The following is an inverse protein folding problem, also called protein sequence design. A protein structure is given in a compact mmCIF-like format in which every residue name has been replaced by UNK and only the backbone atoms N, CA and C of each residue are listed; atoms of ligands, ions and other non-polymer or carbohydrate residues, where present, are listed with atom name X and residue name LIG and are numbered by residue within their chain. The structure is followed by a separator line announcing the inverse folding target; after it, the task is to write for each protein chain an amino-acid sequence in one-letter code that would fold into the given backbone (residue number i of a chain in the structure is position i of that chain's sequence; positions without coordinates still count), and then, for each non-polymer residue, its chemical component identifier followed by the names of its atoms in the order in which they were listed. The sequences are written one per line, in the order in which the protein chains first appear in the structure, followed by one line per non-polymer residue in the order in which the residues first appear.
data_IF_881897458369
#
_entry.id   IF_881897458369
#
_cell.length_a   1.000
_cell.length_b   1.000
_cell.length_c   1.000
_cell.angle_alpha   90.00
_cell.angle_beta   90.00
_cell.angle_gamma   90.00
#
_symmetry.space_group_name_H-M   'P 1'
#
loop_
_entity.id
_entity.type
_entity.pdbx_description
1 polymer ?
#
# COMPACT_ATOMS: atom_id res chain seq x y z
N UNK A 1 3.61 -7.57 6.24
CA UNK A 1 3.23 -8.58 5.34
C UNK A 1 2.14 -8.27 4.63
N UNK A 2 1.85 -8.42 3.30
CA UNK A 2 0.77 -7.85 2.32
C UNK A 2 -0.43 -9.12 2.57
N UNK A 3 0.43 -9.91 2.61
CA UNK A 3 -0.75 -11.60 3.02
C UNK A 3 -1.58 -11.05 4.09
N UNK A 4 -1.00 -10.66 5.36
CA UNK A 4 -1.72 -10.65 6.65
C UNK A 4 -2.71 -9.10 6.39
N UNK A 5 -2.17 -8.10 6.01
CA UNK A 5 -3.28 -7.27 4.92
C UNK A 5 -4.46 -7.53 4.33
N UNK A 6 -4.56 -7.87 3.27
CA UNK A 6 -5.37 -8.49 2.45
C UNK A 6 -6.55 -9.78 3.69
N UNK A 7 -6.27 -10.44 3.85
CA UNK A 7 -6.76 -11.16 5.58
C UNK A 7 -7.53 -10.46 6.57
N UNK A 8 -6.79 -8.91 6.84
CA UNK A 8 -7.49 -7.75 7.78
C UNK A 8 -8.43 -7.22 7.05
N UNK A 9 -8.07 -7.02 5.59
CA UNK A 9 -9.13 -6.03 4.90
C UNK A 9 -10.07 -6.85 4.50
N UNK A 10 -10.38 -7.85 4.07
CA UNK A 10 -11.72 -8.73 3.84
C UNK A 10 -12.45 -8.94 5.21
N UNK A 11 -13.65 -8.52 5.53
CA UNK A 11 -14.70 -9.70 6.03
C UNK A 11 -14.79 -11.01 5.76
N UNK A 12 -15.57 -11.34 6.89
CA UNK A 12 -15.74 -12.71 6.62
C UNK A 12 -16.72 -12.88 4.98
N UNK A 13 -17.69 -11.98 5.10
CA UNK A 13 -18.91 -12.12 3.45
C UNK A 13 -17.85 -11.58 2.29
N UNK A 14 -16.87 -10.99 2.12
CA UNK A 14 -16.06 -11.19 1.22
C UNK A 14 -15.26 -12.52 1.04
N UNK A 15 -14.87 -12.87 2.00
CA UNK A 15 -13.86 -14.42 1.60
C UNK A 15 -15.01 -14.87 1.28
N UNK A 16 -15.79 -15.42 1.68
CA UNK A 16 -17.23 -16.31 1.61
C UNK A 16 -17.64 -16.26 -0.09
N UNK A 17 -17.11 -14.78 -0.30
CA UNK A 17 -17.95 -14.63 -2.08
C UNK A 17 -16.92 -14.80 -2.90
N UNK A 18 -15.26 -15.06 -2.48
CA UNK A 18 -14.71 -15.69 -3.31
C UNK A 18 -14.50 -16.90 -3.58
N UNK A 19 -14.09 -17.48 -5.17
CA UNK A 19 -13.93 -18.93 -5.24
C UNK A 19 -12.73 -19.30 -4.74
N UNK A 20 -12.84 -20.46 -4.21
CA UNK A 20 -10.75 -20.70 -4.27
C UNK A 20 -10.34 -20.69 -4.84
N UNK A 21 -10.37 -20.18 -6.22
CA UNK A 21 -9.31 -20.12 -7.37
C UNK A 21 -8.77 -19.06 -7.00
N UNK A 22 -10.15 -18.38 -6.59
CA UNK A 22 -9.81 -16.70 -6.38
C UNK A 22 -8.44 -15.92 -5.46
N UNK A 23 -9.07 -17.26 -4.35
CA UNK A 23 -8.49 -16.74 -2.82
C UNK A 23 -6.71 -17.56 -3.12
N UNK A 24 -7.12 -18.80 -3.96
CA UNK A 24 -5.23 -18.93 -4.37
C UNK A 24 -4.25 -18.34 -4.95
N UNK A 25 -5.34 -17.51 -6.22
CA UNK A 25 -4.30 -16.51 -6.55
C UNK A 25 -4.13 -15.23 -5.56
N UNK A 26 -5.02 -14.86 -5.01
CA UNK A 26 -4.69 -13.70 -4.22
C UNK A 26 -3.55 -13.54 -3.81
N UNK A 27 -3.76 -15.16 -2.69
CA UNK A 27 -2.19 -15.55 -1.85
C UNK A 27 -0.98 -15.57 -2.65
N UNK A 28 -0.76 -16.13 -3.78
CA UNK A 28 0.68 -16.31 -4.84
C UNK A 28 -0.01 -14.81 -5.49
N UNK A 29 -0.38 -13.85 -5.49
CA UNK A 29 -0.19 -12.92 -6.15
C UNK A 29 0.41 -11.46 -5.12
N UNK A 30 0.29 -12.23 -3.73
CA UNK A 30 0.78 -11.29 -2.79
C UNK A 30 2.14 -11.73 -2.47
N UNK A 31 2.82 -12.96 -2.90
CA UNK A 31 3.84 -13.31 -2.88
C UNK A 31 4.85 -12.73 -4.26
N UNK A 32 3.82 -12.71 -5.06
CA UNK A 32 4.51 -12.38 -7.06
C UNK A 32 4.62 -11.04 -6.88
N UNK A 33 3.76 -10.14 -6.87
CA UNK A 33 3.46 -9.09 -7.09
C UNK A 33 5.09 -7.76 -7.43
N UNK A 34 5.49 -8.17 -6.56
CA UNK A 34 6.98 -7.08 -6.51
C UNK A 34 7.95 -8.05 -7.03
N UNK A 35 8.13 -9.57 -6.84
CA UNK A 35 9.17 -10.11 -7.57
C UNK A 35 9.39 -9.41 -9.34
N UNK A 36 9.06 -8.68 -9.87
CA UNK A 36 9.29 -7.59 -10.74
C UNK A 36 10.23 -6.58 -10.16
N UNK A 37 10.51 -6.22 -8.87
CA UNK A 37 11.58 -5.07 -8.41
C UNK A 37 12.59 -5.84 -8.07
N UNK A 38 12.68 -7.38 -8.17
CA UNK A 38 14.33 -7.96 -8.85
C UNK A 38 15.04 -7.72 -9.67
N UNK A 39 15.09 -6.51 -9.85
CA UNK A 39 16.34 -6.13 -11.31
C UNK A 39 17.68 -7.04 -10.67
N UNK A 40 18.27 -6.83 -12.38
CA UNK A 40 19.82 -7.06 -12.20
C UNK A 40 20.64 -6.07 -11.73
N UNK A 41 22.22 -6.69 -11.74
CA UNK A 41 23.30 -5.65 -11.37
C UNK A 41 23.07 -4.30 -11.87
N UNK A 42 22.88 -4.74 -13.72
CA UNK A 42 22.41 -3.58 -14.35
C UNK A 42 21.74 -2.45 -14.22
N UNK A 43 20.32 -3.06 -13.92
CA UNK A 43 19.18 -2.43 -13.50
C UNK A 43 19.58 -1.18 -11.87
N UNK A 44 20.40 -1.72 -11.20
CA UNK A 44 20.65 -1.14 -9.99
C UNK A 44 22.13 -0.12 -9.55
N UNK A 45 22.55 0.30 -11.38
CA UNK A 45 23.58 1.00 -11.15
C UNK A 45 23.55 2.67 -11.32
N UNK A 46 22.56 2.82 -11.63
CA UNK A 46 22.17 4.57 -11.43
C UNK A 46 20.46 4.29 -10.83
N UNK A 47 20.39 5.71 -10.31
CA UNK A 47 18.65 6.22 -9.65
C UNK A 47 17.95 6.22 -11.19
N UNK A 48 18.21 6.33 -12.45
CA UNK A 48 17.43 6.60 -12.97
C UNK A 48 16.73 5.19 -13.60
N UNK A 49 17.98 4.04 -13.99
CA UNK A 49 17.71 2.59 -13.63
C UNK A 49 16.79 1.98 -12.96
N UNK A 50 17.07 2.40 -11.47
CA UNK A 50 16.13 2.12 -10.15
C UNK A 50 14.44 2.29 -10.49
N UNK A 51 14.47 3.35 -11.23
CA UNK A 51 13.16 3.93 -10.94
C UNK A 51 12.37 3.48 -11.74
N UNK A 52 13.25 3.30 -13.18
CA UNK A 52 12.63 2.40 -14.48
C UNK A 52 12.14 1.61 -13.92
N UNK A 53 12.98 0.32 -13.42
CA UNK A 53 12.70 -1.06 -12.37
C UNK A 53 10.89 -0.62 -11.63
N UNK A 54 10.99 0.06 -10.87
CA UNK A 54 10.26 0.56 -10.06
C UNK A 54 9.05 1.22 -10.97
N UNK A 55 8.90 1.70 -12.45
CA UNK A 55 7.79 1.97 -12.87
C UNK A 55 7.29 0.82 -13.62
N UNK A 56 8.31 0.31 -13.82
CA UNK A 56 7.61 -1.34 -14.74
C UNK A 56 7.50 -2.70 -14.05
N UNK A 57 7.52 -2.47 -12.85
CA UNK A 57 7.71 -3.59 -11.84
C UNK A 57 6.58 -4.67 -12.31
N UNK A 58 5.40 -4.53 -12.27
CA UNK A 58 3.98 -4.91 -12.01
C UNK A 58 4.07 -5.05 -13.35
N UNK A 59 4.23 -5.00 -15.34
CA UNK A 59 4.58 -5.34 -16.05
C UNK A 59 5.48 -6.59 -16.19
N UNK A 60 6.72 -6.22 -15.71
CA UNK A 60 7.66 -6.96 -15.83
C UNK A 60 7.79 -8.33 -15.20
N UNK A 61 7.32 -8.75 -14.37
CA UNK A 61 6.54 -9.56 -13.42
C UNK A 61 5.51 -10.50 -14.56
N UNK A 62 4.68 -9.96 -14.41
CA UNK A 62 3.70 -10.79 -15.49
C UNK A 62 4.10 -11.15 -16.74
N UNK A 63 5.21 -10.51 -17.18
CA UNK A 63 5.90 -10.67 -18.60
C UNK A 63 6.73 -12.21 -18.43
N UNK A 64 7.53 -12.05 -16.76
CA UNK A 64 7.97 -13.37 -16.43
C UNK A 64 7.81 -14.44 -16.09
N UNK A 65 6.28 -14.17 -15.20
CA UNK A 65 5.18 -15.46 -15.08
C UNK A 65 5.08 -15.91 -16.23
N UNK A 66 4.57 -15.41 -17.07
CA UNK A 66 4.50 -16.00 -18.50
C UNK A 66 5.78 -16.64 -19.42
N UNK A 67 7.02 -15.86 -19.38
CA UNK A 67 7.95 -16.73 -20.43
C UNK A 67 8.26 -17.80 -19.27
N UNK A 68 8.18 -18.07 -18.12
CA UNK A 68 8.96 -18.96 -17.33
C UNK A 68 7.66 -19.88 -16.45
N UNK A 69 6.52 -20.28 -16.86
CA UNK A 69 5.31 -20.53 -16.28
C UNK A 69 5.02 -21.77 -15.85
N UNK A 70 6.32 -22.89 -16.56
CA UNK A 70 6.50 -24.01 -16.41
C UNK A 70 7.52 -24.03 -15.06
N UNK A 71 8.68 -23.39 -14.94
CA UNK A 71 9.24 -23.36 -13.75
C UNK A 71 9.25 -22.58 -12.51
N UNK A 72 8.27 -21.49 -12.30
CA UNK A 72 7.24 -21.61 -11.73
C UNK A 72 6.38 -22.57 -11.05
N UNK A 73 6.06 -23.68 -11.70
CA UNK A 73 5.74 -24.86 -11.48
C UNK A 73 4.09 -24.90 -11.71
N UNK A 74 3.40 -23.87 -12.36
CA UNK A 74 2.07 -24.00 -13.17
C UNK A 74 1.86 -24.98 -13.79
N UNK A 75 0.59 -25.46 -13.71
CA UNK A 75 0.27 -26.57 -14.33
C UNK A 75 -0.51 -26.40 -16.20
N UNK A 76 -0.33 -25.25 -15.94
CA UNK A 76 -0.82 -24.80 -17.60
C UNK A 76 -0.73 -23.44 -17.31
N UNK A 77 -0.69 -22.77 -18.86
CA UNK A 77 -0.46 -21.31 -19.09
C UNK A 77 -1.47 -20.36 -18.60
N UNK A 78 -2.93 -20.81 -18.88
CA UNK A 78 -3.70 -20.58 -18.15
C UNK A 78 -3.74 -19.45 -17.10
N UNK A 79 -3.36 -20.55 -15.98
CA UNK A 79 -3.54 -20.16 -14.72
C UNK A 79 -1.79 -18.90 -14.08
N UNK A 80 -1.17 -18.90 -15.11
CA UNK A 80 0.03 -18.12 -14.89
C UNK A 80 -0.20 -16.98 -15.93
N UNK A 81 -1.21 -16.59 -16.65
CA UNK A 81 -1.87 -15.87 -17.31
C UNK A 81 -2.62 -14.85 -16.36
N UNK A 82 -3.22 -15.52 -16.05
CA UNK A 82 -4.26 -15.38 -15.02
C UNK A 82 -3.48 -14.72 -13.60
N UNK A 83 -2.65 -15.37 -12.89
CA UNK A 83 -1.79 -14.71 -12.02
C UNK A 83 -0.89 -13.47 -12.67
N UNK A 84 -0.43 -13.34 -14.15
CA UNK A 84 0.34 -12.22 -14.77
C UNK A 84 -0.84 -11.38 -14.80
N UNK A 85 -1.76 -11.30 -15.37
CA UNK A 85 -3.07 -10.32 -15.32
C UNK A 85 -3.21 -9.48 -13.86
N UNK A 86 -3.53 -10.37 -13.19
CA UNK A 86 -3.60 -9.95 -11.60
C UNK A 86 -2.17 -9.54 -10.82
N UNK A 87 -1.38 -9.99 -11.05
CA UNK A 87 0.09 -9.16 -10.55
C UNK A 87 0.36 -7.58 -11.44
N UNK A 88 0.10 -7.81 -12.66
CA UNK A 88 -0.14 -6.30 -13.08
C UNK A 88 -0.86 -5.43 -12.83
N UNK A 89 -2.38 -6.06 -12.47
CA UNK A 89 -2.94 -5.15 -11.92
C UNK A 89 -2.84 -4.74 -10.51
N UNK A 90 -2.08 -5.08 -10.15
CA UNK A 90 -1.72 -4.28 -8.29
C UNK A 90 -1.08 -3.12 -8.54
N UNK A 91 -1.10 -2.43 -10.36
CA UNK A 91 -0.73 -1.19 -10.45
C UNK A 91 -1.71 -0.69 -11.74
N UNK A 92 -2.47 -0.06 -10.59
CA UNK A 92 -3.67 -0.17 -11.88
C UNK A 92 -3.26 1.65 -12.77
N UNK A 93 -4.09 1.27 -13.98
CA UNK A 93 -4.30 2.79 -14.36
C UNK A 93 -4.68 3.70 -13.52
N UNK A 94 -4.56 5.06 -14.16
CA UNK A 94 -5.29 6.24 -13.38
C UNK A 94 -5.58 7.25 -14.24
N UNK A 95 -7.20 7.12 -14.70
CA UNK A 95 -7.83 8.20 -15.16
C UNK A 95 -8.65 9.30 -14.29
N UNK A 96 -8.22 10.27 -14.81
CA UNK A 96 -8.50 11.78 -13.92
C UNK A 96 -8.50 11.32 -12.42
N UNK A 97 -7.37 11.11 -12.07
CA UNK A 97 -6.18 10.95 -10.85
C UNK A 97 -7.28 9.36 -10.31
N UNK A 98 -8.18 8.91 -9.93
CA UNK A 98 -9.16 7.67 -10.23
C UNK A 98 -8.09 6.19 -10.79
N UNK A 99 -8.05 5.56 -9.80
CA UNK A 99 -7.31 4.18 -10.08
C UNK A 99 -8.85 3.19 -11.25
N UNK A 100 -8.11 2.65 -12.08
CA UNK A 100 -8.95 1.88 -13.22
C UNK A 100 -8.38 0.47 -13.38
N UNK A 101 -9.13 -0.41 -13.97
CA UNK A 101 -8.63 -1.69 -14.29
C UNK A 101 -9.11 -1.74 -15.89
N UNK A 102 -9.63 -0.67 -16.42
CA UNK A 102 -10.45 -0.61 -17.56
C UNK A 102 -9.69 -1.35 -18.86
N UNK A 103 -8.36 -1.66 -18.72
CA UNK A 103 -7.21 -2.39 -19.27
C UNK A 103 -6.76 -3.64 -19.26
N UNK A 104 -8.07 -4.33 -17.89
CA UNK A 104 -7.58 -5.77 -17.93
C UNK A 104 -8.81 -6.26 -17.87
N UNK A 105 -9.25 -7.51 -18.82
CA UNK A 105 -10.61 -8.18 -18.52
C UNK A 105 -11.49 -8.27 -17.38
N UNK A 106 -12.78 -8.01 -17.30
CA UNK A 106 -13.01 -8.52 -16.47
C UNK A 106 -12.90 -9.07 -15.33
N UNK A 107 -13.46 -10.75 -16.16
CA UNK A 107 -13.24 -11.80 -15.55
C UNK A 107 -12.43 -12.91 -16.64
N UNK A 108 -11.98 -13.87 -16.49
CA UNK A 108 -10.89 -15.05 -17.16
C UNK A 108 -11.63 -16.63 -16.95
N UNK A 109 -11.49 -17.30 -18.00
CA UNK A 109 -11.95 -18.56 -17.34
C UNK A 109 -10.97 -19.54 -17.14
N UNK A 110 -11.00 -20.07 -16.23
CA UNK A 110 -10.03 -20.99 -16.09
C UNK A 110 -9.95 -22.58 -16.81
N UNK A 111 -11.51 -22.93 -16.99
CA UNK A 111 -11.93 -23.73 -17.18
C UNK A 111 -13.01 -24.01 -16.75
N UNK A 112 -14.17 -25.38 -17.19
CA UNK A 112 -15.18 -25.89 -17.15
C UNK A 112 -15.62 -25.15 -15.66
N UNK A 113 -17.07 -24.05 -15.64
CA UNK A 113 -17.61 -23.60 -14.62
C UNK A 113 -16.63 -22.80 -13.49
N UNK A 114 -14.87 -22.49 -13.98
CA UNK A 114 -14.06 -21.99 -13.15
C UNK A 114 -14.09 -20.82 -13.53
N UNK A 115 -13.93 -19.51 -13.38
CA UNK A 115 -13.60 -18.41 -13.22
C UNK A 115 -13.43 -17.54 -12.89
N UNK A 116 -12.68 -16.26 -12.87
CA UNK A 116 -11.69 -15.61 -11.83
C UNK A 116 -11.85 -14.26 -11.85
N UNK A 117 -12.82 -13.26 -11.43
CA UNK A 117 -12.57 -11.79 -11.51
C UNK A 117 -11.21 -11.11 -11.45
N UNK A 118 -10.90 -10.84 -12.97
CA UNK A 118 -9.57 -10.46 -12.39
C UNK A 118 -9.28 -8.67 -11.52
N UNK A 119 -10.12 -7.99 -12.24
CA UNK A 119 -10.10 -7.06 -11.77
C UNK A 119 -10.87 -6.62 -10.52
N UNK A 120 -11.58 -7.42 -9.63
CA UNK A 120 -11.68 -7.82 -8.54
C UNK A 120 -10.26 -7.96 -7.94
N UNK A 121 -9.67 -9.04 -7.66
CA UNK A 121 -8.94 -9.57 -7.27
C UNK A 121 -7.50 -8.86 -7.39
N UNK A 122 -7.30 -8.04 -8.77
CA UNK A 122 -6.13 -6.97 -8.78
C UNK A 122 -6.27 -5.74 -7.60
N UNK A 123 -7.82 -4.91 -7.28
CA UNK A 123 -8.10 -3.86 -6.57
C UNK A 123 -7.86 -5.01 -5.27
N UNK A 124 -7.88 -5.85 -4.66
CA UNK A 124 -7.53 -6.59 -3.16
C UNK A 124 -6.15 -6.44 -2.84
N UNK A 125 -5.42 -6.85 -3.99
CA UNK A 125 -3.81 -6.85 -4.01
C UNK A 125 -3.20 -5.32 -4.10
N UNK A 126 -4.06 -4.72 -4.79
CA UNK A 126 -3.41 -2.78 -4.71
C UNK A 126 -3.82 -2.41 -3.62
N UNK A 127 -5.14 -2.48 -2.89
CA UNK A 127 -5.45 -2.35 -1.93
C UNK A 127 -4.83 -2.64 -0.41
N UNK A 128 -4.39 -3.72 -0.21
CA UNK A 128 -3.33 -4.29 0.51
C UNK A 128 -2.04 -4.06 0.36
N UNK A 129 -1.27 -3.97 -1.04
CA UNK A 129 0.16 -3.25 -0.78
C UNK A 129 0.29 -1.58 -0.42
N UNK A 130 -0.58 -0.70 -1.01
CA UNK A 130 -1.37 0.83 -0.76
C UNK A 130 -1.26 0.49 0.85
N UNK A 131 -1.82 -0.39 1.70
CA UNK A 131 -2.33 -0.29 3.13
C UNK A 131 -0.61 -0.84 3.75
N UNK A 132 0.29 -1.56 3.15
CA UNK A 132 1.55 -1.88 3.94
C UNK A 132 2.35 -1.31 4.07
N UNK A 133 1.70 0.39 5.01
CA UNK A 133 2.43 1.23 5.21
C UNK A 133 2.94 1.51 6.64
N UNK A 134 2.93 0.34 7.26
CA UNK A 134 3.60 -0.05 8.24
C UNK A 134 5.03 0.04 8.91
N UNK A 135 5.28 0.44 10.21
CA UNK A 135 6.80 -0.07 10.12
C UNK A 135 7.63 -1.66 10.21
N UNK A 136 6.60 -2.43 9.66
CA UNK A 136 6.77 -3.93 9.35
C UNK A 136 7.70 -3.83 7.52
N UNK A 137 7.28 -2.85 7.21
CA UNK A 137 7.66 -2.43 5.57
C UNK A 137 9.34 -2.08 5.88
N UNK A 138 9.53 -1.26 7.09
CA UNK A 138 10.55 -0.72 6.61
C UNK A 138 11.61 -1.14 8.02
N UNK A 139 11.86 -2.08 8.26
CA UNK A 139 12.53 -2.62 10.01
C UNK A 139 13.97 -2.08 10.21
N UNK A 140 13.64 -1.16 11.47
CA UNK A 140 15.03 -1.16 12.20
C UNK A 140 16.34 -1.33 11.31
N UNK A 141 16.38 -2.43 12.20
CA UNK A 141 17.49 -3.43 11.79
C UNK A 141 17.94 -3.50 10.34
N UNK A 142 17.01 -3.46 9.11
CA UNK A 142 17.75 -3.09 8.12
C UNK A 142 17.80 -2.02 7.48
N UNK A 143 17.50 -0.58 8.75
CA UNK A 143 18.23 0.16 8.53
C UNK A 143 19.80 0.57 8.88
N UNK A 144 19.61 -0.33 9.62
CA UNK A 144 21.23 0.12 10.68
C UNK A 144 22.17 -1.03 9.97
N UNK A 145 21.45 -1.99 8.95
CA UNK A 145 22.67 -2.66 8.86
C UNK A 145 22.94 -2.36 6.73
N UNK A 146 21.93 -1.43 6.43
CA UNK A 146 21.84 -0.73 4.99
C UNK A 146 22.10 0.46 5.07
N UNK A 147 22.87 1.08 5.79
CA UNK A 147 23.29 2.08 5.98
C UNK A 147 22.41 3.29 5.23
N UNK A 148 21.63 3.25 5.29
CA UNK A 148 20.91 4.20 3.89
C UNK A 148 21.19 5.47 3.47
N UNK A 149 22.03 5.27 2.46
CA UNK A 149 22.68 7.10 2.27
C UNK A 149 21.53 8.05 1.76
N UNK A 150 20.82 7.63 0.57
CA UNK A 150 20.24 8.28 0.16
C UNK A 150 19.26 9.40 1.03
N UNK A 151 19.27 10.16 0.75
CA UNK A 151 18.02 11.15 1.59
C UNK A 151 16.31 10.48 1.14
N UNK A 152 16.07 10.69 -0.11
CA UNK A 152 14.81 9.95 -0.32
C UNK A 152 14.57 8.40 0.41
N UNK A 153 15.48 7.58 0.50
CA UNK A 153 14.91 6.33 1.16
C UNK A 153 14.96 6.77 2.46
N UNK A 154 15.75 7.53 3.01
CA UNK A 154 15.29 7.51 4.43
C UNK A 154 14.40 8.32 4.80
N UNK A 155 14.19 9.25 3.80
CA UNK A 155 12.31 9.87 3.75
C UNK A 155 11.46 9.08 4.03
N UNK A 156 11.28 7.59 3.00
CA UNK A 156 10.35 6.87 2.76
C UNK A 156 10.38 5.98 3.81
N UNK A 157 11.67 5.48 4.97
CA UNK A 157 11.64 4.90 5.44
C UNK A 157 10.88 5.53 7.00
N UNK A 158 11.65 6.82 7.56
CA UNK A 158 10.79 7.11 8.23
C UNK A 158 9.38 7.20 7.95
N UNK A 159 8.75 7.17 7.03
CA UNK A 159 7.32 7.61 6.96
C UNK A 159 6.08 5.99 7.57
N UNK A 160 7.36 4.87 7.12
CA UNK A 160 7.07 3.43 7.82
C UNK A 160 7.05 3.80 8.61
N UNK A 161 8.35 3.50 9.37
CA UNK A 161 8.43 3.86 11.30
C UNK A 161 7.87 4.89 11.81
N UNK A 162 6.82 5.79 11.10
CA UNK A 162 5.99 6.37 11.80
C UNK A 162 4.24 5.98 11.94
N UNK A 163 4.08 4.94 11.11
CA UNK A 163 3.13 4.10 11.75
C UNK A 163 2.60 2.89 12.10
N UNK A 164 2.10 2.76 13.35
CA UNK A 164 2.16 1.43 13.88
C UNK A 164 0.81 0.84 13.27
N UNK A 165 0.45 -0.47 12.95
CA UNK A 165 -0.54 -1.45 12.92
C UNK A 165 -0.21 -1.86 11.74
N UNK A 166 -1.80 -2.35 10.61
CA UNK A 166 -3.15 -2.27 11.85
C UNK A 166 -3.16 -2.87 12.62
N UNK A 167 -4.18 -2.59 13.89
CA UNK A 167 -4.83 -3.77 14.34
C UNK A 167 -6.28 -3.63 14.11
N UNK A 168 -7.02 -4.64 14.39
CA UNK A 168 -8.59 -4.90 14.20
C UNK A 168 -9.07 -4.46 15.42
N UNK A 169 -10.20 -3.57 15.65
CA UNK A 169 -10.92 -3.00 16.76
C UNK A 169 -12.31 -2.66 16.36
N UNK A 170 -13.02 -3.37 16.56
CA UNK A 170 -14.98 -3.11 16.44
C UNK A 170 -15.12 -3.13 14.94
N UNK A 171 -14.15 -3.76 14.29
CA UNK A 171 -14.32 -4.17 12.90
C UNK A 171 -13.61 -3.16 12.05
N UNK A 172 -12.88 -2.13 12.58
CA UNK A 172 -12.01 -1.13 12.00
C UNK A 172 -10.47 -1.75 11.63
N UNK A 173 -10.05 -1.56 10.69
CA UNK A 173 -8.61 -1.39 10.67
C UNK A 173 -8.04 0.00 11.14
N UNK A 174 -7.79 -0.28 12.17
CA UNK A 174 -6.90 0.80 12.73
C UNK A 174 -5.38 1.07 12.81
N UNK A 175 -5.07 2.11 12.01
CA UNK A 175 -3.50 2.42 12.35
C UNK A 175 -2.86 3.55 13.44
N UNK A 176 -1.98 3.84 13.78
CA UNK A 176 -1.83 4.79 14.66
C UNK A 176 -0.44 6.04 13.93
N UNK A 177 -0.50 6.86 13.73
CA UNK A 177 0.51 7.38 13.54
C UNK A 177 1.18 8.63 14.17
N UNK A 178 2.95 8.48 14.39
CA UNK A 178 3.53 9.40 15.40
C UNK A 178 4.17 10.51 14.55
N UNK A 179 4.22 11.70 14.59
CA UNK A 179 4.24 12.88 14.24
C UNK A 179 5.17 13.70 15.01
N UNK A 180 6.47 14.24 14.85
CA UNK A 180 7.24 15.32 15.62
C UNK A 180 7.09 16.85 14.64
N UNK A 181 6.91 16.93 13.65
CA UNK A 181 6.66 18.72 13.18
C UNK A 181 5.34 18.60 12.23
N UNK A 182 4.88 19.50 11.71
CA UNK A 182 3.80 19.32 11.05
C UNK A 182 4.20 19.28 9.47
N UNK A 183 5.23 19.94 9.12
CA UNK A 183 5.80 19.22 7.93
C UNK A 183 5.33 17.78 7.67
N UNK A 184 5.98 17.04 8.08
CA UNK A 184 6.40 15.30 8.28
C UNK A 184 4.58 14.77 8.32
N UNK A 185 3.71 15.40 9.17
CA UNK A 185 2.54 14.85 9.25
C UNK A 185 1.92 15.47 7.56
N UNK A 186 1.93 16.25 6.88
CA UNK A 186 1.72 16.96 5.83
C UNK A 186 2.21 15.77 4.72
N UNK A 187 3.10 15.07 5.09
CA UNK A 187 3.95 14.07 4.26
C UNK A 187 3.36 13.35 3.91
N UNK A 188 3.23 12.76 5.59
CA UNK A 188 2.85 11.24 6.02
C UNK A 188 0.88 11.32 5.53
N UNK A 189 0.19 12.51 5.75
CA UNK A 189 -1.06 12.39 4.94
C UNK A 189 -1.03 12.08 3.49
N UNK A 190 -0.16 12.82 2.57
CA UNK A 190 -0.32 12.60 1.26
C UNK A 190 -0.45 10.85 0.79
N UNK A 191 0.46 9.67 2.02
CA UNK A 191 0.60 8.72 1.45
C UNK A 191 -0.89 7.92 1.99
N UNK A 192 -1.03 8.57 3.34
CA UNK A 192 -2.10 7.96 3.64
C UNK A 192 -3.69 8.40 2.46
N UNK A 193 -3.56 9.47 2.03
CA UNK A 193 -4.80 9.59 1.16
C UNK A 193 -4.02 8.76 -0.16
N UNK A 194 -3.29 8.10 -0.39
CA UNK A 194 -3.36 7.38 -1.08
C UNK A 194 -3.50 5.69 -0.94
N UNK A 195 -3.64 5.54 0.32
CA UNK A 195 -3.72 4.35 1.14
C UNK A 195 -5.41 3.99 0.97
N UNK A 196 -6.07 5.38 1.31
CA UNK A 196 -7.45 5.14 1.51
C UNK A 196 -7.98 5.68 -0.16
N UNK A 197 -7.86 5.90 -0.72
CA UNK A 197 -8.20 6.04 -2.30
C UNK A 197 -8.18 4.71 -2.54
N UNK A 198 -7.49 4.01 -2.52
CA UNK A 198 -7.00 2.03 -2.95
C UNK A 198 -8.15 1.85 -2.16
N UNK A 199 -8.64 2.03 -0.86
CA UNK A 199 -10.01 1.18 -0.65
C UNK A 199 -10.73 1.24 -1.23
N UNK A 200 -11.16 2.96 -1.38
CA UNK A 200 -12.65 3.39 -1.98
C UNK A 200 -12.25 2.44 -3.50
N UNK A 201 -11.27 2.53 -3.95
CA UNK A 201 -11.43 2.09 -5.57
C UNK A 201 -11.83 0.06 -5.71
N UNK A 202 -10.90 -0.41 -4.24
CA UNK A 202 -11.39 -1.50 -4.02
C UNK A 202 -13.03 -1.87 -3.61
N UNK A 203 -13.51 -0.63 -2.98
CA UNK A 203 -15.02 -1.10 -2.75
C UNK A 203 -16.21 -1.03 -3.73
N UNK A 204 -15.52 -0.28 -4.52
CA UNK A 204 -16.15 0.02 -5.78
C UNK A 204 -16.37 -1.46 -7.06
N UNK A 205 -14.63 -1.97 -6.91
CA UNK A 205 -14.69 -3.34 -8.08
C UNK A 205 -15.79 -4.50 -6.72
N UNK A 206 -15.62 -4.23 -5.79
CA UNK A 206 -16.59 -5.19 -5.05
C UNK A 206 -17.97 -5.41 -5.23
N UNK A 207 -18.80 -3.84 -5.29
CA UNK A 207 -19.72 -3.47 -5.91
C UNK A 207 -20.13 -4.00 -6.94
N UNK A 208 -19.40 -3.63 -8.02
CA UNK A 208 -19.30 -4.10 -9.43
C UNK A 208 -19.06 -5.95 -9.20
N UNK A 209 -19.20 -6.33 -8.41
CA UNK A 209 -19.14 -7.49 -8.54
C UNK A 209 -20.07 -8.46 -8.16
N UNK A 210 -20.91 -7.20 -7.50
CA UNK A 210 -22.60 -7.89 -6.73
C UNK A 210 -22.20 -8.43 -5.72
N UNK A 211 -21.23 -7.97 -4.72
CA UNK A 211 -20.24 -8.27 -2.81
C UNK A 211 -21.46 -7.79 -2.31
N UNK A 212 -22.46 -7.43 -1.27
CA UNK A 212 -23.59 -6.80 -0.95
C UNK A 212 -22.67 -6.34 1.19
N UNK A 213 -21.51 -6.41 0.88
CA UNK A 213 -20.37 -5.45 1.95
C UNK A 213 -19.38 -4.76 1.56
N UNK A 214 -18.93 -3.75 2.23
CA UNK A 214 -18.17 -3.20 2.27
C UNK A 214 -16.40 -3.23 2.89
N UNK A 215 -15.59 -3.22 2.44
CA UNK A 215 -14.67 -3.74 3.26
C UNK A 215 -14.29 -3.11 4.72
N UNK A 216 -13.42 -3.98 6.22
CA UNK A 216 -13.33 -3.00 7.28
C UNK A 216 -12.77 -1.69 7.13
N UNK A 217 -13.81 -0.94 7.29
CA UNK A 217 -13.35 0.49 7.67
C UNK A 217 -11.92 0.58 8.24
N UNK A 218 -11.73 1.99 7.78
CA UNK A 218 -10.01 2.20 8.17
C UNK A 218 -10.43 3.64 9.11
N UNK A 219 -9.37 3.50 10.40
CA UNK A 219 -9.41 4.42 10.88
C UNK A 219 -7.53 4.54 11.08
N UNK A 220 -7.46 5.79 11.46
CA UNK A 220 -5.79 6.19 11.62
C UNK A 220 -6.06 7.04 12.52
N UNK A 221 -5.27 7.04 13.53
CA UNK A 221 -4.92 8.09 14.29
C UNK A 221 -3.59 8.64 14.70
N UNK A 222 -4.10 9.84 15.01
CA UNK A 222 -2.35 10.86 14.99
C UNK A 222 -2.00 10.72 16.65
N UNK A 223 -1.03 10.30 16.84
CA UNK A 223 -0.08 10.93 18.08
C UNK A 223 0.78 11.86 17.86
N UNK A 224 0.37 13.59 18.57
CA UNK A 224 0.84 14.47 17.96
C UNK A 224 1.58 14.81 18.99
N UNK A 225 1.89 14.26 20.55
CA UNK A 225 2.21 14.51 21.93
C UNK A 225 3.35 15.25 21.80
N UNK A 226 4.87 14.36 20.91
CA UNK A 226 6.24 14.97 20.70
C UNK A 226 5.85 15.75 19.84
N UNK A 227 5.44 16.10 18.96
CA UNK A 227 4.77 17.65 18.30
C UNK A 227 4.83 18.58 18.54
N UNK A 228 3.57 18.48 19.51
CA UNK A 228 3.39 19.50 20.57
C UNK A 228 4.16 19.94 21.48
N UNK A 229 5.21 19.05 22.44
CA UNK A 229 5.82 19.35 23.02
C UNK A 229 6.93 20.04 22.64
N UNK A 230 7.39 19.86 21.36
CA UNK A 230 8.56 20.34 20.28
C UNK A 230 8.18 21.84 19.65
N UNK A 231 6.74 22.03 19.61
CA UNK A 231 6.69 23.62 19.19
C UNK A 231 6.21 24.47 20.10
N UNK A 232 5.78 23.69 21.36
CA UNK A 232 5.84 24.80 22.76
C UNK A 232 6.88 25.12 23.07
N UNK A 233 8.05 24.10 23.12
CA UNK A 233 9.17 24.44 23.72
C UNK A 233 9.99 25.38 23.12
N UNK A 234 9.89 25.61 21.19
CA UNK A 234 10.71 26.12 20.49
C UNK A 234 9.77 27.58 20.82
N UNK A 235 7.99 28.15 20.90
CA UNK A 235 7.40 29.13 20.71
C UNK A 235 7.93 29.86 22.22
N UNK A 236 8.03 28.95 23.08
CA UNK A 236 8.41 29.80 24.64
C UNK A 236 10.05 29.77 24.76
N UNK A 237 11.12 29.69 23.61
CA UNK A 237 12.47 29.33 23.82
C UNK A 237 12.78 30.66 24.41
N UNK A 238 12.76 31.52 23.75
CA UNK A 238 13.32 33.04 23.58
C UNK A 238 12.92 33.67 25.66
N UNK A 239 12.09 32.82 26.06
CA UNK A 239 12.08 33.39 27.55
C UNK A 239 11.11 34.37 27.99
N UNK A 240 10.86 35.61 27.08
CA UNK A 240 10.18 36.39 27.00
C UNK A 240 8.55 35.73 27.62
N UNK A 241 8.35 36.93 28.48
CA UNK A 241 6.94 37.05 29.04
C UNK A 241 5.73 36.88 27.92
N UNK A 242 4.98 35.95 27.25
CA UNK A 242 3.56 36.15 25.98
C UNK A 242 2.85 35.65 26.80
N UNK A 243 2.03 36.55 26.37
CA UNK A 243 0.43 35.96 26.25
C UNK A 243 0.07 35.23 25.98
N UNK A 244 -1.27 34.26 26.86
CA UNK A 244 -1.26 32.54 26.27
C UNK A 244 -1.95 32.84 24.71
N UNK A 245 -2.52 33.96 24.52
CA UNK A 245 -3.09 34.24 22.81
C UNK A 245 -2.16 34.11 21.99
N UNK A 246 -0.95 35.15 22.10
CA UNK A 246 0.25 35.51 21.35
C UNK A 246 1.22 33.69 21.12
N UNK A 247 0.98 33.42 22.34
CA UNK A 247 1.37 31.91 22.43
C UNK A 247 0.67 31.10 21.18
N UNK A 248 -0.71 30.88 21.20
CA UNK A 248 -1.47 29.87 20.64
C UNK A 248 -1.30 30.61 19.51
N UNK A 249 -1.27 31.94 18.26
CA UNK A 249 -1.35 32.09 17.38
C UNK A 249 0.29 31.50 16.63
N UNK A 250 1.45 31.67 17.47
CA UNK A 250 2.70 31.39 17.50
C UNK A 250 2.91 29.89 17.13
N UNK A 251 1.88 29.19 17.98
CA UNK A 251 1.59 27.55 17.61
C UNK A 251 0.97 27.53 16.29
N UNK A 252 -0.31 28.15 16.16
CA UNK A 252 -0.72 27.38 15.02
C UNK A 252 -0.27 28.00 14.05
N UNK A 253 0.83 28.99 13.48
CA UNK A 253 1.84 29.52 12.28
C UNK A 253 2.79 28.48 12.24
N UNK A 254 3.13 27.43 12.37
CA UNK A 254 4.03 26.44 12.58
C UNK A 254 2.96 25.40 11.81
N UNK A 255 1.60 25.23 11.76
CA UNK A 255 0.71 24.19 11.09
C UNK A 255 0.70 25.03 9.53
N UNK A 256 0.62 26.35 9.47
CA UNK A 256 0.29 26.99 8.19
C UNK A 256 1.67 26.69 7.17
#
# INVERSE_FOLDING_TARGET
MVEKLAGWLLPETIVAALTDDELALLIQACHFHDLGMAGTEADNLTVESRDQVRREHAISIGDRILAHWREFGFQNETAADVLALICKGHRPRREDGVATWSNLPETRILGPERSVRIRLVSALIYAADELHIGEDRAPRREEEFNEITSAESRRHWRRHQAVQGPTVANTHLVFEGTVDCPRFELDLRKSLSKAFSAVLELNAEVARAGIDKVVNPIRFVWNRKKMWMLIVARVCSDLQPRAIDAIVESVLAEFT
#
